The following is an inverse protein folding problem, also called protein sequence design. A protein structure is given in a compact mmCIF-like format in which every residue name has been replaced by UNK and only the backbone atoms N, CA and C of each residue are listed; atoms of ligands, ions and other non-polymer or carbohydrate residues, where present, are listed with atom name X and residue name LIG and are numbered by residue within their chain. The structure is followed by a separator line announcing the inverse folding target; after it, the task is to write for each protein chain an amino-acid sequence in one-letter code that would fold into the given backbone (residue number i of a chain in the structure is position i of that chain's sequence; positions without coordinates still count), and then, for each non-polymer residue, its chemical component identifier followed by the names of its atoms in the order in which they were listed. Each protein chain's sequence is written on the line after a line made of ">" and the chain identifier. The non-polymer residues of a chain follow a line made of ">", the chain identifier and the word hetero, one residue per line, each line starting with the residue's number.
data_IF_818025021717
#
_entry.id   IF_818025021717
#
_cell.length_a   1.000
_cell.length_b   1.000
_cell.length_c   1.000
_cell.angle_alpha   90.00
_cell.angle_beta   90.00
_cell.angle_gamma   90.00
#
_symmetry.space_group_name_H-M   'P 1'
#
loop_
_entity.id
_entity.type
_entity.pdbx_description
1 polymer ?
#
# COMPACT_ATOMS: atom_id res chain seq x y z
N UNK A 1 -29.40 -5.37 -5.42
CA UNK A 1 -28.93 -4.07 -5.54
C UNK A 1 -30.11 -2.75 -5.66
N UNK A 2 -30.02 -2.10 -5.16
CA UNK A 2 -30.53 -1.38 -4.89
C UNK A 2 -30.42 0.16 -5.29
N UNK A 3 -30.88 1.10 -6.06
CA UNK A 3 -30.51 2.10 -6.19
C UNK A 3 -31.33 3.56 -5.94
N UNK A 4 -30.26 4.41 -4.89
CA UNK A 4 -30.53 5.64 -3.97
C UNK A 4 -30.82 6.96 -4.83
N UNK A 5 -31.62 7.54 -5.03
CA UNK A 5 -31.67 8.57 -5.53
C UNK A 5 -31.42 9.95 -4.83
N UNK A 6 -30.54 10.83 -4.96
CA UNK A 6 -30.43 11.55 -3.72
C UNK A 6 -30.54 12.87 -4.83
N UNK A 7 -31.53 13.64 -4.12
CA UNK A 7 -31.38 15.26 -4.40
C UNK A 7 -30.54 16.18 -3.63
N UNK A 8 -29.58 16.71 -4.03
CA UNK A 8 -28.36 17.35 -3.26
C UNK A 8 -28.63 18.75 -3.43
N UNK A 9 -28.83 19.64 -2.43
CA UNK A 9 -28.72 20.83 -2.03
C UNK A 9 -27.74 21.59 -1.97
N UNK A 10 -27.92 22.86 -0.80
CA UNK A 10 -26.52 23.84 -0.79
C UNK A 10 -26.16 23.54 0.78
N UNK A 11 -26.57 22.79 1.39
CA UNK A 11 -26.52 22.83 3.00
C UNK A 11 -25.06 22.25 3.29
N UNK A 12 -24.52 21.44 2.37
CA UNK A 12 -23.10 21.47 2.82
C UNK A 12 -22.13 22.66 2.32
N UNK A 13 -22.85 23.75 1.43
CA UNK A 13 -22.13 24.73 0.87
C UNK A 13 -21.90 25.57 2.00
N UNK A 14 -23.58 26.04 2.69
CA UNK A 14 -23.58 26.79 3.89
C UNK A 14 -23.25 26.65 5.34
N UNK A 15 -22.86 24.85 5.65
CA UNK A 15 -22.24 24.66 6.72
C UNK A 15 -20.83 25.10 6.83
N UNK A 16 -20.32 24.36 5.10
CA UNK A 16 -18.67 24.80 5.18
C UNK A 16 -18.02 26.04 5.21
N UNK A 17 -19.43 26.92 5.11
CA UNK A 17 -18.34 28.75 4.86
C UNK A 17 -18.58 29.11 6.13
N UNK A 18 -19.70 28.45 6.99
CA UNK A 18 -19.78 29.13 8.46
C UNK A 18 -18.32 28.55 9.41
N UNK A 19 -18.16 26.77 9.10
CA UNK A 19 -17.15 26.50 9.86
C UNK A 19 -15.64 26.54 9.18
N UNK A 20 -15.28 26.90 7.93
CA UNK A 20 -13.97 26.94 6.99
C UNK A 20 -13.74 28.58 7.65
N UNK A 21 -15.24 29.80 7.85
CA UNK A 21 -14.66 31.34 7.43
C UNK A 21 -14.11 31.74 5.97
N UNK A 22 -14.39 30.32 5.23
CA UNK A 22 -14.75 31.37 3.46
C UNK A 22 -15.91 30.86 3.06
N UNK A 23 -15.76 32.68 2.32
CA UNK A 23 -17.08 32.71 1.79
C UNK A 23 -17.67 32.41 0.69
N UNK A 24 -16.68 31.47 -0.30
CA UNK A 24 -17.07 30.76 -1.68
C UNK A 24 -15.98 29.73 -1.67
N UNK A 25 -16.79 28.56 -0.79
CA UNK A 25 -15.54 26.99 -1.02
C UNK A 25 -15.98 26.20 -2.15
N UNK A 26 -14.72 25.98 -2.45
CA UNK A 26 -14.40 25.20 -3.42
C UNK A 26 -14.61 23.93 -3.08
N UNK A 27 -14.31 23.26 -4.09
CA UNK A 27 -14.56 21.24 -4.08
C UNK A 27 -13.44 20.88 -3.27
N UNK A 28 -12.44 21.25 -3.15
CA UNK A 28 -11.55 21.03 -2.11
C UNK A 28 -11.69 21.22 -0.51
N UNK A 29 -12.18 22.24 -0.60
CA UNK A 29 -12.52 22.54 0.83
C UNK A 29 -13.92 22.46 1.51
N UNK A 30 -14.73 21.57 0.57
CA UNK A 30 -15.84 21.23 0.77
C UNK A 30 -15.80 19.93 0.99
N UNK A 31 -14.39 18.97 0.39
CA UNK A 31 -13.85 18.00 0.51
C UNK A 31 -13.20 17.20 1.62
N UNK A 32 -12.88 18.40 1.77
CA UNK A 32 -12.00 18.82 3.41
C UNK A 32 -12.46 18.33 4.78
N UNK A 33 -13.70 19.83 4.68
CA UNK A 33 -15.11 20.02 5.50
C UNK A 33 -15.59 18.75 5.56
N UNK A 34 -16.09 18.14 4.87
CA UNK A 34 -16.45 16.45 5.11
C UNK A 34 -16.02 16.19 5.68
N UNK A 35 -14.45 15.82 5.34
CA UNK A 35 -13.53 14.72 6.02
C UNK A 35 -13.46 14.82 7.38
N UNK A 36 -13.18 16.10 7.83
CA UNK A 36 -13.39 16.43 9.32
C UNK A 36 -14.17 16.39 10.21
N UNK A 37 -15.65 16.85 9.86
CA UNK A 37 -17.29 16.81 10.73
C UNK A 37 -17.82 15.84 10.37
N UNK A 38 -18.59 15.59 11.56
CA UNK A 38 -19.19 14.71 12.04
C UNK A 38 -20.50 14.26 10.24
N UNK A 39 -21.31 13.34 10.36
CA UNK A 39 -21.87 13.51 9.13
C UNK A 39 -22.86 14.17 9.32
N UNK A 40 -23.43 14.12 10.57
CA UNK A 40 -24.93 14.52 11.03
C UNK A 40 -24.59 16.34 10.38
N UNK A 41 -24.05 16.91 11.06
CA UNK A 41 -23.43 18.03 11.46
C UNK A 41 -23.04 18.57 9.88
N UNK A 42 -22.38 17.56 8.81
CA UNK A 42 -21.87 18.54 7.69
C UNK A 42 -22.62 18.44 6.55
N UNK A 43 -24.03 17.97 6.21
CA UNK A 43 -24.57 18.26 5.74
C UNK A 43 -26.00 17.36 5.92
N UNK A 44 -27.25 17.64 5.35
CA UNK A 44 -28.55 16.95 5.36
C UNK A 44 -28.05 15.38 4.52
N UNK A 45 -27.96 15.73 3.09
CA UNK A 45 -27.35 14.49 2.41
C UNK A 45 -26.57 13.69 3.16
N UNK A 46 -25.38 13.94 4.19
CA UNK A 46 -24.31 12.78 4.51
C UNK A 46 -25.00 12.34 5.78
N UNK A 47 -26.23 13.12 6.42
CA UNK A 47 -26.63 12.73 7.83
C UNK A 47 -27.97 11.79 7.20
N UNK A 48 -28.45 11.88 6.08
CA UNK A 48 -29.44 10.89 5.53
C UNK A 48 -28.71 9.61 4.92
N UNK A 49 -27.78 9.66 4.32
CA UNK A 49 -27.05 8.33 3.65
C UNK A 49 -26.33 7.79 4.64
N UNK A 50 -25.72 8.13 5.85
CA UNK A 50 -25.30 7.66 6.83
C UNK A 50 -25.87 6.46 7.77
N UNK A 51 -27.57 7.07 7.65
CA UNK A 51 -28.64 5.61 7.96
C UNK A 51 -29.26 5.10 7.17
N UNK A 52 -28.94 5.36 5.18
CA UNK A 52 -29.55 5.00 4.28
C UNK A 52 -28.93 4.07 3.38
N UNK A 53 -27.34 4.20 3.48
CA UNK A 53 -26.76 3.78 2.35
C UNK A 53 -26.58 1.99 2.97
N UNK A 54 -26.46 1.22 2.42
CA UNK A 54 -26.34 -0.19 2.08
C UNK A 54 -25.39 -0.72 1.59
N UNK A 55 -24.97 -2.05 1.28
CA UNK A 55 -24.08 -2.70 0.41
C UNK A 55 -24.50 -2.80 -0.86
N UNK A 56 -23.81 -2.46 -2.00
CA UNK A 56 -24.52 -2.73 -3.13
C UNK A 56 -25.33 -1.52 -3.52
N UNK A 57 -25.77 -1.00 -2.38
CA UNK A 57 -26.38 0.57 -3.09
C UNK A 57 -25.83 1.36 -4.26
N UNK A 58 -26.53 1.61 -5.40
CA UNK A 58 -25.84 2.43 -6.18
C UNK A 58 -26.76 3.91 -5.80
N UNK A 59 -25.49 4.67 -5.76
CA UNK A 59 -25.58 6.51 -5.69
C UNK A 59 -25.53 7.17 -6.51
N UNK A 60 -27.19 7.63 -6.64
CA UNK A 60 -26.96 8.74 -7.84
C UNK A 60 -27.73 9.93 -7.70
N UNK A 61 -26.73 11.00 -7.73
CA UNK A 61 -27.18 12.41 -6.98
C UNK A 61 -27.52 13.00 -8.17
N UNK A 62 -28.91 13.84 -7.68
CA UNK A 62 -28.96 14.83 -7.86
C UNK A 62 -29.24 16.29 -8.06
N UNK A 63 -28.30 17.06 -8.61
CA UNK A 63 -28.25 18.32 -7.90
C UNK A 63 -28.69 19.25 -9.27
N UNK A 64 -29.23 20.75 -8.42
CA UNK A 64 -29.76 21.81 -9.81
C UNK A 64 -28.53 22.26 -10.85
N UNK A 65 -29.32 22.79 -11.82
CA UNK A 65 -28.10 23.30 -12.78
C UNK A 65 -27.21 24.47 -12.35
N UNK A 66 -26.83 24.66 -11.45
CA UNK A 66 -26.17 25.44 -11.02
C UNK A 66 -24.68 25.43 -10.39
N UNK A 67 -23.57 25.88 -10.37
CA UNK A 67 -22.40 25.96 -9.97
C UNK A 67 -22.12 25.36 -8.24
N UNK A 68 -22.88 26.05 -7.47
CA UNK A 68 -23.22 25.68 -6.25
C UNK A 68 -23.96 24.35 -5.94
N UNK A 69 -24.63 23.81 -6.60
CA UNK A 69 -25.60 22.22 -6.93
C UNK A 69 -24.39 21.29 -7.19
N UNK A 70 -23.66 21.64 -8.17
CA UNK A 70 -21.87 20.79 -9.30
C UNK A 70 -21.64 20.61 -7.90
N UNK A 71 -21.01 21.36 -7.27
CA UNK A 71 -19.94 21.45 -6.21
C UNK A 71 -20.27 20.56 -5.34
N UNK A 72 -21.36 21.03 -4.28
CA UNK A 72 -21.80 20.39 -3.70
C UNK A 72 -21.40 19.01 -4.02
N UNK A 73 -22.51 18.12 -5.42
CA UNK A 73 -22.62 16.65 -5.20
C UNK A 73 -21.08 16.13 -5.77
N UNK A 74 -20.36 16.78 -6.39
CA UNK A 74 -19.13 16.02 -6.36
C UNK A 74 -18.17 16.04 -5.23
N UNK A 75 -18.44 16.74 -4.44
CA UNK A 75 -17.85 16.64 -3.01
C UNK A 75 -18.35 16.02 -2.41
N UNK A 76 -19.81 15.18 -2.29
CA UNK A 76 -20.04 14.24 -1.81
C UNK A 76 -19.60 13.24 -2.35
N UNK A 77 -19.81 12.89 -3.99
CA UNK A 77 -19.34 11.57 -4.22
C UNK A 77 -17.96 11.45 -4.07
N UNK A 78 -16.96 12.49 -4.31
CA UNK A 78 -15.60 12.11 -3.55
C UNK A 78 -15.59 12.01 -2.58
N UNK A 79 -16.08 12.42 -0.98
CA UNK A 79 -16.30 11.96 0.05
C UNK A 79 -16.57 9.97 -0.35
N UNK A 80 -17.76 10.27 -0.39
CA UNK A 80 -18.22 8.52 -0.44
C UNK A 80 -17.27 7.63 -0.92
N UNK A 81 -16.67 8.36 -2.31
CA UNK A 81 -15.54 6.99 -2.59
C UNK A 81 -14.35 6.93 -2.30
N UNK A 82 -14.12 8.21 -0.85
CA UNK A 82 -13.02 7.95 -0.33
C UNK A 82 -12.92 7.70 0.34
N UNK A 83 -13.95 7.17 1.60
CA UNK A 83 -14.17 6.90 2.79
C UNK A 83 -13.74 5.69 3.04
N UNK A 84 -13.40 4.63 2.14
CA UNK A 84 -12.73 3.45 2.34
C UNK A 84 -11.35 3.42 2.25
N UNK A 85 -10.61 4.39 1.48
CA UNK A 85 -9.10 4.33 1.71
C UNK A 85 -8.87 5.14 3.02
N UNK A 86 -9.56 5.93 3.54
CA UNK A 86 -9.17 6.21 4.53
C UNK A 86 -9.50 5.51 5.50
N UNK A 87 -10.51 4.89 5.90
CA UNK A 87 -11.08 3.24 6.47
C UNK A 87 -9.62 2.85 7.15
N UNK A 88 -9.07 2.34 5.89
CA UNK A 88 -8.06 1.53 5.52
C UNK A 88 -6.80 1.85 6.02
N UNK A 89 -6.50 3.23 5.69
CA UNK A 89 -5.73 3.54 6.33
C UNK A 89 -5.48 3.87 7.64
N UNK A 90 -6.90 4.59 8.14
CA UNK A 90 -6.54 4.63 9.55
C UNK A 90 -6.28 3.48 10.61
N UNK A 91 -6.97 2.02 9.75
CA UNK A 91 -6.86 0.85 10.73
C UNK A 91 -5.67 0.10 10.35
N UNK A 92 -4.43 0.68 9.44
CA UNK A 92 -3.41 -0.12 9.30
C UNK A 92 -2.35 0.81 10.31
N UNK A 93 -2.45 2.24 10.10
CA UNK A 93 -2.36 2.67 11.26
C UNK A 93 -2.17 2.38 12.43
N UNK A 94 -3.39 2.05 12.98
CA UNK A 94 -3.71 2.35 13.80
C UNK A 94 -2.97 0.61 14.44
N UNK A 95 -3.35 -0.28 13.66
CA UNK A 95 -2.79 -1.23 13.99
C UNK A 95 -1.13 -1.82 14.18
N UNK A 96 -0.12 -0.89 13.75
CA UNK A 96 1.09 -0.46 13.67
C UNK A 96 1.11 0.05 15.43
N UNK A 97 0.46 1.12 15.10
CA UNK A 97 0.94 2.03 16.66
C UNK A 97 0.73 1.26 17.84
N UNK A 98 -0.32 0.46 17.68
CA UNK A 98 -0.80 -0.62 18.84
C UNK A 98 0.63 -1.37 19.05
N UNK A 99 0.30 -2.12 18.12
CA UNK A 99 1.82 -3.38 17.67
C UNK A 99 3.41 -2.77 18.48
N UNK A 100 3.70 -1.55 17.90
CA UNK A 100 4.97 -1.08 18.69
C UNK A 100 5.08 -0.26 20.05
N UNK A 101 3.22 -0.58 20.61
CA UNK A 101 3.51 -0.08 22.02
C UNK A 101 3.01 -1.64 23.03
N UNK A 102 3.50 -2.92 21.81
CA UNK A 102 3.54 -4.46 22.74
C UNK A 102 2.04 -4.65 22.80
N UNK A 103 0.50 -3.73 22.24
CA UNK A 103 -0.44 -4.93 22.78
C UNK A 103 -0.91 -5.15 21.66
N UNK A 104 -1.83 -6.04 21.78
CA UNK A 104 -2.47 -7.01 21.18
C UNK A 104 -3.84 -6.56 20.31
N UNK A 105 -4.10 -6.58 18.99
CA UNK A 105 -5.13 -5.87 18.46
C UNK A 105 -6.25 -6.82 17.78
N UNK A 106 -7.12 -6.56 18.05
CA UNK A 106 -8.54 -7.26 17.04
C UNK A 106 -9.81 -6.44 16.61
N UNK A 107 -9.95 -6.49 15.40
CA UNK A 107 -10.84 -5.79 14.74
C UNK A 107 -12.30 -6.33 14.83
N UNK A 108 -13.11 -5.54 15.21
CA UNK A 108 -14.19 -5.72 15.64
C UNK A 108 -14.89 -5.21 14.04
N UNK A 109 -15.75 -5.99 13.39
CA UNK A 109 -15.91 -5.53 11.83
C UNK A 109 -17.81 -5.34 12.04
N UNK A 110 -18.34 -5.76 13.40
CA UNK A 110 -19.57 -5.89 13.62
C UNK A 110 -21.23 -4.80 12.71
N UNK A 111 -20.43 -3.45 13.24
CA UNK A 111 -20.83 -2.16 12.64
C UNK A 111 -20.34 -1.77 11.20
N UNK A 112 -20.94 -1.06 10.52
CA UNK A 112 -20.61 -0.43 9.27
C UNK A 112 -21.24 -0.91 7.76
N UNK A 113 -20.66 -0.17 7.27
CA UNK A 113 -21.61 -0.88 5.95
C UNK A 113 -20.82 -1.89 5.46
N UNK A 114 -21.26 -3.01 4.31
CA UNK A 114 -20.43 -4.62 4.18
C UNK A 114 -19.20 -4.24 3.23
N UNK A 115 -19.21 -3.14 2.62
CA UNK A 115 -17.85 -3.19 2.36
C UNK A 115 -16.81 -2.47 3.03
N UNK A 116 -17.08 -1.76 4.36
CA UNK A 116 -16.38 -1.35 5.45
C UNK A 116 -15.73 -2.61 6.05
N UNK A 117 -16.85 -3.72 5.99
CA UNK A 117 -16.37 -4.89 7.01
C UNK A 117 -15.50 -5.72 6.00
N UNK A 118 -15.19 -5.82 4.80
CA UNK A 118 -15.09 -6.58 3.69
C UNK A 118 -13.63 -5.83 3.44
N UNK A 119 -13.23 -4.70 4.09
CA UNK A 119 -11.91 -4.25 3.59
C UNK A 119 -11.45 -4.51 5.26
N UNK A 120 -12.22 -3.69 6.27
CA UNK A 120 -12.29 -4.35 7.25
C UNK A 120 -11.06 -5.82 7.41
N UNK A 121 -11.98 -6.77 7.14
CA UNK A 121 -11.81 -8.35 6.94
C UNK A 121 -10.15 -8.55 6.04
N UNK A 122 -9.87 -7.55 4.83
CA UNK A 122 -8.37 -7.37 4.04
C UNK A 122 -7.04 -7.26 5.22
N UNK A 123 -7.79 -5.97 5.61
CA UNK A 123 -6.64 -4.99 6.42
C UNK A 123 -6.04 -6.53 7.58
N UNK A 124 -7.03 -7.10 8.39
CA UNK A 124 -7.37 -8.23 9.80
C UNK A 124 -6.19 -9.57 8.63
N UNK A 125 -6.32 -9.78 7.48
CA UNK A 125 -5.66 -10.90 6.81
C UNK A 125 -4.38 -10.50 6.54
N UNK A 126 -4.05 -8.87 6.08
CA UNK A 126 -2.91 -8.25 5.71
C UNK A 126 -2.12 -8.45 6.58
N UNK A 127 -2.49 -7.49 7.81
CA UNK A 127 -1.77 -7.63 9.39
C UNK A 127 -1.50 -8.69 10.23
N UNK A 128 -2.61 -9.88 10.25
CA UNK A 128 -2.28 -10.82 10.66
C UNK A 128 -3.10 -10.92 12.41
N UNK A 129 -4.16 -10.11 11.89
CA UNK A 129 -4.95 -9.09 13.03
C UNK A 129 -6.07 -10.20 12.85
N UNK A 130 -6.92 -10.71 14.11
CA UNK A 130 -8.12 -11.60 13.60
C UNK A 130 -8.96 -10.64 13.50
N UNK A 131 -10.28 -10.88 13.28
CA UNK A 131 -11.73 -10.30 12.64
C UNK A 131 -12.79 -10.83 13.39
N UNK A 132 -13.37 -10.23 13.95
CA UNK A 132 -15.04 -10.59 14.65
C UNK A 132 -15.91 -9.56 14.20
N UNK A 133 -17.43 -10.06 13.93
CA UNK A 133 -18.20 -9.39 13.80
C UNK A 133 -19.10 -10.63 14.72
N UNK A 134 -20.29 -9.76 14.69
CA UNK A 134 -21.97 -10.53 15.22
C UNK A 134 -23.14 -10.56 13.92
N UNK A 135 -22.86 -11.63 13.64
CA UNK A 135 -24.30 -12.12 12.46
C UNK A 135 -25.78 -11.30 13.03
N UNK A 136 -26.23 -10.48 12.26
CA UNK A 136 -27.74 -9.99 12.94
C UNK A 136 -28.35 -11.10 12.89
N UNK A 137 -28.76 -11.63 12.27
CA UNK A 137 -29.90 -12.83 12.20
C UNK A 137 -29.76 -13.81 13.36
N UNK A 138 -28.44 -14.38 13.90
CA UNK A 138 -27.95 -15.49 14.88
C UNK A 138 -27.66 -14.91 15.74
N UNK A 139 -26.96 -13.87 15.72
CA UNK A 139 -26.56 -13.06 17.17
C UNK A 139 -25.29 -13.77 17.68
N UNK A 140 -24.71 -14.57 16.56
CA UNK A 140 -23.38 -15.33 16.88
C UNK A 140 -22.57 -14.45 16.65
N UNK A 141 -21.02 -14.91 17.36
CA UNK A 141 -19.97 -14.16 17.38
C UNK A 141 -19.36 -15.18 15.89
N UNK A 142 -18.92 -14.22 15.08
CA UNK A 142 -18.15 -14.84 14.08
C UNK A 142 -16.57 -14.82 14.17
N UNK A 143 -16.01 -15.50 14.18
CA UNK A 143 -14.62 -15.33 14.62
C UNK A 143 -13.57 -15.23 12.87
N UNK A 144 -12.93 -14.78 12.41
CA UNK A 144 -11.89 -14.81 11.24
C UNK A 144 -10.54 -14.85 11.90
N UNK A 145 -9.86 -15.64 12.49
CA UNK A 145 -8.88 -15.74 13.09
C UNK A 145 -7.38 -14.93 11.91
N UNK A 146 -6.42 -14.85 12.64
CA UNK A 146 -5.36 -14.49 11.89
C UNK A 146 -5.00 -16.05 11.10
N UNK A 147 -4.48 -15.55 9.96
CA UNK A 147 -4.37 -16.88 8.93
C UNK A 147 -3.01 -16.87 8.44
N UNK A 148 -2.08 -17.88 8.54
CA UNK A 148 -0.49 -17.68 7.81
C UNK A 148 -0.60 -17.71 6.49
N UNK A 149 -1.43 -16.56 5.92
CA UNK A 149 -1.41 -16.05 4.50
C UNK A 149 0.42 -15.28 4.68
N UNK A 150 0.82 -16.20 3.21
CA UNK A 150 1.83 -15.28 2.49
C UNK A 150 1.62 -14.50 1.53
N UNK A 151 1.91 -12.92 1.66
CA UNK A 151 1.38 -11.99 0.71
C UNK A 151 2.02 -12.07 -0.44
N UNK A 152 2.13 -12.20 -1.82
CA UNK A 152 2.98 -11.84 -2.89
C UNK A 152 3.70 -9.85 -2.84
N UNK A 153 4.38 -9.25 -2.30
CA UNK A 153 4.42 -7.82 -3.05
C UNK A 153 5.36 -8.02 -3.60
N UNK A 154 5.82 -8.62 -4.34
CA UNK A 154 7.13 -8.44 -5.66
C UNK A 154 6.57 -7.06 -6.44
N UNK A 155 5.25 -6.88 -6.85
CA UNK A 155 5.00 -5.96 -7.57
C UNK A 155 4.67 -4.80 -6.98
N UNK A 156 5.02 -4.77 -5.69
CA UNK A 156 5.49 -2.95 -4.84
C UNK A 156 6.97 -2.63 -4.68
N UNK A 157 7.97 -3.67 -4.39
CA UNK A 157 9.00 -4.34 -4.69
C UNK A 157 9.56 -3.55 -6.06
N UNK A 158 9.26 -4.10 -7.44
CA UNK A 158 9.48 -3.85 -8.45
C UNK A 158 8.97 -2.37 -9.20
N UNK A 159 8.01 -2.19 -8.19
CA UNK A 159 7.22 -0.55 -8.53
C UNK A 159 7.55 0.51 -7.63
N UNK A 160 8.43 -0.02 -6.52
CA UNK A 160 8.60 0.83 -5.14
C UNK A 160 8.98 2.58 -5.43
N UNK A 161 9.41 3.15 -6.90
CA UNK A 161 8.99 4.07 -6.99
C UNK A 161 7.76 4.99 -7.53
N UNK A 162 7.28 4.35 -7.96
CA UNK A 162 6.05 4.38 -8.46
C UNK A 162 4.86 4.60 -7.56
N UNK A 163 5.10 3.48 -6.47
CA UNK A 163 4.23 3.69 -5.51
C UNK A 163 4.63 4.90 -4.48
N UNK A 164 5.47 4.96 -3.95
CA UNK A 164 5.95 6.17 -3.25
C UNK A 164 5.88 7.53 -4.35
N UNK A 165 5.56 7.41 -5.47
CA UNK A 165 4.78 8.96 -5.93
C UNK A 165 3.42 8.85 -6.51
N UNK A 166 2.51 7.91 -6.37
CA UNK A 166 1.51 7.83 -6.49
C UNK A 166 0.80 8.47 -4.84
N UNK A 167 1.61 7.47 -4.21
CA UNK A 167 1.01 7.43 -2.73
C UNK A 167 0.87 9.02 -1.89
N UNK A 168 1.18 10.02 -2.80
CA UNK A 168 1.26 11.11 -2.53
C UNK A 168 -0.56 11.79 -1.68
N UNK A 169 -0.31 12.61 -0.90
CA UNK A 169 -1.42 12.87 -0.08
C UNK A 169 -2.73 13.99 -0.76
N UNK A 170 -2.07 13.89 -2.65
CA UNK A 170 -2.69 14.77 -3.60
C UNK A 170 -3.04 13.70 -4.62
N UNK A 171 -4.04 13.24 -5.15
CA UNK A 171 -4.20 12.66 -6.75
C UNK A 171 -3.45 12.93 -7.51
N UNK A 172 -2.53 12.11 -8.35
CA UNK A 172 -1.99 12.74 -9.71
C UNK A 172 -3.16 12.88 -11.08
N UNK A 173 -2.59 14.22 -11.46
CA UNK A 173 -3.17 13.91 -13.15
C UNK A 173 -2.97 12.90 -13.56
N UNK A 174 -4.18 12.19 -14.56
CA UNK A 174 -4.24 11.16 -15.06
C UNK A 174 -2.93 10.76 -16.53
N UNK A 175 -2.99 11.93 -16.87
CA UNK A 175 -2.30 12.39 -17.90
C UNK A 175 -0.72 12.23 -17.72
N UNK A 176 -0.72 13.00 -16.16
CA UNK A 176 0.85 12.89 -15.67
C UNK A 176 1.62 11.34 -15.56
N UNK A 177 0.63 10.54 -15.25
CA UNK A 177 0.55 9.09 -14.86
C UNK A 177 0.97 8.40 -15.85
N UNK A 178 0.32 8.48 -17.14
CA UNK A 178 0.50 7.99 -18.61
C UNK A 178 1.59 8.04 -19.10
N UNK A 179 2.18 9.79 -19.12
CA UNK A 179 3.07 10.90 -19.60
C UNK A 179 4.39 9.80 -18.89
N UNK A 180 4.17 10.01 -17.70
CA UNK A 180 5.63 9.14 -16.34
C UNK A 180 5.38 8.03 -16.90
N UNK A 181 4.82 7.43 -16.53
CA UNK A 181 4.48 5.63 -16.86
C UNK A 181 3.50 5.05 -17.35
N UNK A 182 4.02 4.88 -18.89
CA UNK A 182 3.05 4.48 -20.44
C UNK A 182 2.92 2.64 -20.16
N UNK A 183 3.38 2.33 -19.44
CA UNK A 183 3.59 0.82 -19.45
C UNK A 183 3.35 0.29 -18.01
N UNK A 184 2.54 0.43 -17.61
CA UNK A 184 2.31 0.08 -16.21
C UNK A 184 1.34 -1.56 -16.50
N UNK A 185 1.89 -2.28 -15.66
CA UNK A 185 1.38 -3.33 -16.17
C UNK A 185 0.15 -3.54 -15.29
N UNK A 186 -0.72 -4.91 -15.34
CA UNK A 186 -2.03 -5.00 -14.97
C UNK A 186 -1.98 -5.21 -13.64
N UNK A 187 -1.18 -5.66 -13.36
CA UNK A 187 -0.68 -5.94 -11.58
C UNK A 187 -0.85 -4.74 -10.47
N UNK A 188 -0.18 -3.28 -11.25
CA UNK A 188 -0.20 -2.31 -10.36
C UNK A 188 -1.70 -1.75 -11.07
N UNK A 189 -2.31 -1.69 -12.08
CA UNK A 189 -3.59 -0.78 -12.79
C UNK A 189 -4.63 -1.38 -11.85
N UNK A 190 -4.70 -2.67 -11.16
CA UNK A 190 -6.15 -3.41 -10.58
C UNK A 190 -5.80 -2.46 -9.02
N UNK A 191 -4.47 -1.50 -8.44
CA UNK A 191 -4.41 -1.55 -7.79
C UNK A 191 -4.77 0.32 -7.11
N UNK A 192 -4.83 0.66 -8.89
CA UNK A 192 -5.07 2.09 -8.83
C UNK A 192 -6.60 2.36 -8.81
N UNK A 193 -7.14 3.75 -8.78
CA UNK A 193 -8.53 4.05 -9.12
C UNK A 193 -7.87 5.46 -9.88
N UNK A 194 -9.22 5.75 -11.11
CA UNK A 194 -9.43 7.32 -11.80
C UNK A 194 -10.66 7.53 -11.50
N UNK A 195 -11.02 9.06 -11.06
CA UNK A 195 -11.92 9.46 -11.02
C UNK A 195 -11.47 10.89 -11.63
N UNK A 196 -12.45 11.39 -12.37
CA UNK A 196 -12.29 13.16 -12.78
C UNK A 196 -11.18 12.88 -13.30
N UNK A 197 -10.28 12.45 -14.41
CA UNK A 197 -8.98 13.07 -14.61
C UNK A 197 -7.83 12.72 -13.35
N UNK A 198 -8.06 12.09 -12.52
CA UNK A 198 -6.87 11.49 -11.33
C UNK A 198 -6.64 10.79 -11.26
N UNK A 199 -5.70 10.13 -11.07
CA UNK A 199 -5.36 8.53 -10.42
C UNK A 199 -4.48 9.07 -8.90
N UNK A 200 -4.87 7.90 -8.15
CA UNK A 200 -4.70 7.62 -7.06
C UNK A 200 -4.87 6.01 -6.44
N UNK A 201 -4.33 5.43 -5.81
CA UNK A 201 -4.08 4.32 -4.91
C UNK A 201 -5.95 3.90 -4.82
N UNK A 202 -6.24 2.61 -5.19
CA UNK A 202 -7.28 2.20 -4.52
C UNK A 202 -7.23 1.82 -3.26
N UNK A 203 -8.95 1.63 -2.47
CA UNK A 203 -8.68 1.18 -1.24
C UNK A 203 -7.78 -0.23 -0.84
N UNK A 204 -7.57 -0.98 -1.66
CA UNK A 204 -6.58 -2.20 -2.00
C UNK A 204 -5.71 -1.78 -2.00
N UNK A 205 -5.24 -1.16 -3.19
CA UNK A 205 -3.40 -0.43 -3.36
C UNK A 205 -3.24 0.15 -1.65
N UNK A 206 -4.24 0.84 -1.36
CA UNK A 206 -3.95 1.57 0.14
C UNK A 206 -3.61 0.18 1.15
N UNK A 207 -4.38 -0.68 1.30
CA UNK A 207 -4.06 -1.79 1.96
C UNK A 207 -2.82 -2.40 1.75
N UNK A 208 -2.47 -2.88 0.76
CA UNK A 208 -1.05 -3.90 0.04
C UNK A 208 -0.19 -2.73 0.59
N UNK A 209 0.09 -1.37 0.16
CA UNK A 209 0.95 -0.78 0.38
C UNK A 209 1.46 -0.45 1.91
N UNK A 210 0.52 -0.57 2.83
CA UNK A 210 0.90 0.00 4.27
C UNK A 210 0.83 -1.61 4.78
N UNK A 211 0.35 -2.62 4.22
CA UNK A 211 1.09 -4.03 4.50
C UNK A 211 2.94 -4.42 4.29
N UNK A 212 2.98 -4.20 2.85
CA UNK A 212 4.01 -3.73 2.33
C UNK A 212 5.21 -3.01 2.96
N UNK A 213 5.21 -1.80 3.57
CA UNK A 213 6.07 -1.13 4.22
C UNK A 213 5.85 -1.33 6.06
N UNK A 214 4.58 -2.06 6.76
CA UNK A 214 5.02 -2.47 7.81
C UNK A 214 5.88 -3.98 7.66
N UNK A 215 5.80 -4.72 6.42
CA UNK A 215 6.78 -6.02 6.63
C UNK A 215 8.28 -5.26 6.29
N UNK A 216 8.48 -4.34 5.36
CA UNK A 216 9.57 -3.77 5.61
C UNK A 216 10.17 -3.54 6.95
N UNK A 217 9.31 -2.74 7.76
CA UNK A 217 9.88 -1.82 9.43
C UNK A 217 9.75 -3.15 10.20
N UNK A 218 9.09 -4.16 10.19
CA UNK A 218 9.00 -5.51 10.72
C UNK A 218 10.72 -6.46 10.52
N UNK A 219 11.18 -5.87 8.98
CA UNK A 219 12.51 -6.72 9.19
C UNK A 219 13.71 -6.50 9.51
N UNK A 220 13.75 -5.63 10.66
CA UNK A 220 14.76 -4.89 11.33
C UNK A 220 15.71 -6.34 11.92
N UNK A 221 15.24 -7.12 12.06
CA UNK A 221 15.86 -8.45 12.98
C UNK A 221 16.66 -9.45 12.59
N UNK A 222 16.61 -9.33 10.87
CA UNK A 222 17.12 -10.19 10.32
C UNK A 222 19.14 -9.84 9.72
N UNK A 223 19.93 -10.25 10.44
CA UNK A 223 20.95 -9.46 10.11
C UNK A 223 21.43 -9.97 8.72
N UNK A 224 22.21 -8.73 7.75
CA UNK A 224 22.48 -9.18 6.74
C UNK A 224 24.31 -8.82 6.52
N UNK A 225 24.63 -9.86 5.75
CA UNK A 225 25.94 -9.85 5.10
C UNK A 225 26.89 -9.71 3.95
N UNK A 226 27.52 -9.02 4.05
CA UNK A 226 28.25 -8.58 2.70
C UNK A 226 29.63 -9.87 2.33
N UNK A 227 29.57 -10.93 1.65
CA UNK A 227 30.98 -10.86 1.18
C UNK A 227 32.01 -9.54 0.90
N UNK A 228 33.54 -9.95 0.59
CA UNK A 228 34.41 -9.13 0.22
C UNK A 228 33.98 -8.19 -1.03
N UNK A 229 33.56 -9.30 -1.82
CA UNK A 229 33.26 -9.01 -3.22
C UNK A 229 32.28 -7.62 -3.46
N UNK A 230 30.80 -8.11 -2.52
CA UNK A 230 29.72 -7.46 -2.35
C UNK A 230 29.85 -6.59 -1.59
N UNK A 231 30.84 -5.79 -0.31
CA UNK A 231 31.08 -4.97 -0.21
C UNK A 231 31.59 -4.41 -0.95
N UNK A 232 32.84 -4.65 -1.85
CA UNK A 232 33.50 -3.85 -2.67
C UNK A 232 32.79 -3.21 -4.02
N UNK A 233 31.88 -3.99 -4.50
CA UNK A 233 30.57 -3.04 -5.31
C UNK A 233 30.25 -2.55 -4.89
N UNK A 234 29.19 -2.73 -3.53
CA UNK A 234 28.59 -1.63 -2.66
C UNK A 234 29.82 -0.20 -2.47
N UNK A 235 30.22 -0.33 -1.90
CA UNK A 235 31.51 0.99 -1.46
C UNK A 235 31.53 2.29 -3.17
N UNK A 236 31.95 1.26 -4.39
CA UNK A 236 32.06 1.50 -5.17
C UNK A 236 31.23 2.16 -6.23
N UNK A 237 29.60 1.67 -5.32
CA UNK A 237 28.40 2.25 -6.24
C UNK A 237 28.48 3.80 -6.43
N UNK A 238 28.02 4.67 -7.66
CA UNK A 238 26.99 6.18 -6.95
C UNK A 238 26.39 5.62 -6.47
N UNK A 239 26.00 7.02 -5.73
CA UNK A 239 24.89 7.54 -5.26
C UNK A 239 23.44 6.66 -5.12
N UNK A 240 23.13 7.01 -6.65
CA UNK A 240 22.09 6.21 -6.89
C UNK A 240 21.82 4.78 -7.07
N UNK A 241 22.87 4.08 -7.67
CA UNK A 241 22.95 3.02 -7.28
C UNK A 241 23.25 2.19 -5.97
N UNK A 242 23.65 2.86 -5.27
CA UNK A 242 24.03 2.50 -3.48
C UNK A 242 22.46 2.77 -2.88
N UNK A 243 21.90 3.59 -3.12
CA UNK A 243 20.39 3.69 -3.08
C UNK A 243 19.44 2.59 -3.40
N UNK A 244 19.75 2.01 -4.47
CA UNK A 244 19.40 0.74 -5.47
C UNK A 244 19.47 -0.67 -4.37
N UNK A 245 20.63 -0.69 -4.08
CA UNK A 245 21.11 -1.68 -3.12
C UNK A 245 20.60 -1.87 -1.83
N UNK A 246 20.59 -0.38 -1.27
CA UNK A 246 19.96 -0.59 -0.17
C UNK A 246 18.58 -0.98 0.33
N UNK A 247 17.87 -0.38 -0.69
CA UNK A 247 16.65 -0.63 -1.20
C UNK A 247 16.31 -2.65 -1.24
N UNK A 248 17.52 -2.73 -2.20
CA UNK A 248 17.20 -4.14 -2.26
C UNK A 248 17.73 -5.06 -0.59
N UNK A 249 18.52 -4.61 -0.20
CA UNK A 249 19.33 -5.28 1.11
C UNK A 249 18.07 -5.25 2.22
N UNK A 250 17.54 -4.45 2.45
CA UNK A 250 16.32 -4.03 3.38
C UNK A 250 15.34 -4.97 3.00
N UNK A 251 15.35 -5.51 1.54
CA UNK A 251 14.34 -6.30 1.49
C UNK A 251 14.82 -7.88 2.21
N UNK A 252 15.52 -8.38 1.96
CA UNK A 252 16.16 -9.48 2.45
C UNK A 252 16.28 -9.50 3.84
N UNK A 253 16.04 -8.21 4.77
CA UNK A 253 15.74 -9.00 5.93
C UNK A 253 14.10 -9.27 6.26
N UNK A 254 12.86 -9.05 5.42
CA UNK A 254 12.14 -8.93 5.66
C UNK A 254 12.31 -10.80 5.39
N UNK A 255 11.71 -11.86 5.95
CA UNK A 255 11.22 -13.07 5.76
C UNK A 255 10.12 -12.99 4.19
N UNK A 256 9.22 -12.09 4.39
CA UNK A 256 8.00 -12.44 3.29
C UNK A 256 8.37 -11.31 1.83
N UNK A 257 9.55 -10.47 2.13
CA UNK A 257 9.72 -9.56 0.95
C UNK A 257 10.96 -10.40 0.35
N UNK A 258 11.86 -11.14 0.96
CA UNK A 258 13.20 -11.28 0.01
C UNK A 258 12.40 -13.41 -0.56
N UNK A 259 11.19 -14.02 -0.36
CA UNK A 259 10.48 -15.03 -0.80
C UNK A 259 10.12 -14.16 -2.31
N UNK A 260 9.36 -13.20 -1.76
CA UNK A 260 8.59 -12.54 -3.14
C UNK A 260 9.28 -12.19 -4.22
N UNK A 261 10.71 -11.61 -3.47
CA UNK A 261 11.21 -11.07 -4.80
C UNK A 261 12.91 -11.80 -5.18
N UNK A 262 12.79 -12.71 -4.68
CA UNK A 262 13.85 -14.06 -5.13
C UNK A 262 13.74 -15.08 -6.23
N UNK A 263 14.72 -15.45 -6.74
CA UNK A 263 14.55 -16.36 -7.92
C UNK A 263 15.70 -17.66 -7.99
N UNK A 264 15.74 -18.93 -8.08
CA UNK A 264 16.62 -19.55 -7.96
C UNK A 264 17.45 -19.52 -9.71
N UNK A 265 18.81 -19.35 -9.47
CA UNK A 265 19.36 -19.61 -10.88
C UNK A 265 19.97 -20.99 -11.25
N UNK A 266 20.46 -20.82 -12.65
CA UNK A 266 20.98 -22.07 -12.85
C UNK A 266 22.42 -22.11 -12.83
N UNK A 267 23.01 -23.06 -12.67
CA UNK A 267 24.38 -23.07 -11.96
C UNK A 267 24.32 -22.99 -10.72
N UNK A 268 23.69 -22.17 -10.15
CA UNK A 268 24.03 -21.74 -8.77
C UNK A 268 23.35 -22.06 -7.43
N UNK A 269 24.09 -22.17 -6.11
CA UNK A 269 23.66 -22.23 -4.90
C UNK A 269 22.98 -21.53 -4.57
N UNK A 270 23.07 -20.58 -5.41
CA UNK A 270 22.17 -19.26 -4.24
C UNK A 270 21.18 -18.41 -4.81
N UNK A 271 20.23 -18.09 -4.18
CA UNK A 271 19.39 -17.28 -5.23
C UNK A 271 19.66 -15.75 -5.81
N UNK A 272 18.85 -15.02 -6.50
CA UNK A 272 19.09 -14.05 -7.05
C UNK A 272 17.83 -13.09 -7.09
N UNK A 273 17.67 -11.86 -6.57
CA UNK A 273 17.07 -10.50 -5.61
C UNK A 273 17.25 -9.55 -6.35
N UNK A 274 16.27 -8.76 -6.57
CA UNK A 274 15.30 -8.87 -7.13
C UNK A 274 15.12 -9.61 -8.43
N UNK A 275 13.68 -10.08 -8.84
CA UNK A 275 13.51 -10.89 -9.63
C UNK A 275 13.30 -9.83 -10.96
N UNK A 276 13.11 -10.54 -12.15
CA UNK A 276 12.40 -9.46 -13.47
C UNK A 276 13.64 -8.74 -13.76
N UNK A 277 13.44 -7.61 -14.31
CA UNK A 277 14.37 -6.52 -15.53
C UNK A 277 15.29 -5.76 -14.67
N UNK A 278 15.40 -5.96 -12.83
CA UNK A 278 15.84 -4.39 -12.38
C UNK A 278 17.50 -4.78 -13.01
N UNK A 279 18.31 -3.52 -12.96
CA UNK A 279 19.66 -3.12 -13.02
C UNK A 279 20.22 -3.86 -11.98
N UNK A 280 20.13 -3.17 -10.10
CA UNK A 280 20.59 -4.48 -9.31
C UNK A 280 20.05 -5.69 -9.11
N UNK A 281 21.10 -6.73 -8.79
CA UNK A 281 21.17 -7.88 -8.46
C UNK A 281 21.86 -8.51 -7.59
N UNK A 282 21.49 -8.72 -6.58
CA UNK A 282 22.03 -9.45 -5.58
C UNK A 282 21.77 -11.18 -5.64
N UNK A 283 22.81 -11.84 -5.44
CA UNK A 283 23.52 -13.40 -5.22
C UNK A 283 23.39 -13.38 -3.57
N UNK A 284 22.51 -14.25 -3.11
CA UNK A 284 22.69 -14.75 -1.40
C UNK A 284 21.83 -16.09 -1.08
N UNK A 285 22.20 -16.42 0.38
CA UNK A 285 21.50 -17.07 0.61
C UNK A 285 21.53 -17.00 2.11
N UNK A 286 20.15 -18.05 2.21
CA UNK A 286 20.16 -17.79 3.83
C UNK A 286 20.54 -19.13 4.89
N UNK A 287 21.30 -19.01 5.67
CA UNK A 287 21.63 -20.24 6.93
C UNK A 287 21.84 -19.26 8.08
N UNK A 288 21.27 -20.18 9.30
CA UNK A 288 21.32 -19.77 10.49
C UNK A 288 20.84 -18.52 11.10
N UNK A 289 19.39 -18.40 10.22
CA UNK A 289 18.63 -17.11 10.62
C UNK A 289 19.43 -16.08 10.00
N UNK A 290 20.40 -15.69 9.26
CA UNK A 290 21.23 -14.23 9.00
C UNK A 290 20.93 -15.15 7.08
N UNK A 291 21.32 -13.14 6.73
CA UNK A 291 21.09 -14.01 4.67
C UNK A 291 22.71 -13.55 4.80
N UNK A 292 23.73 -13.87 3.90
CA UNK A 292 24.44 -13.95 3.17
C UNK A 292 24.47 -13.72 2.03
N UNK A 293 24.87 -12.20 1.55
CA UNK A 293 25.16 -11.95 0.34
C UNK A 293 26.60 -11.81 -0.59
N UNK A 294 26.43 -12.95 -1.73
CA UNK A 294 27.58 -13.58 -2.33
C UNK A 294 28.25 -12.48 -3.18
N UNK A 295 27.39 -11.88 -3.91
CA UNK A 295 27.54 -10.74 -5.42
C UNK A 295 26.39 -9.68 -5.03
N UNK A 296 27.26 -8.50 -5.50
CA UNK A 296 26.35 -7.43 -5.95
C UNK A 296 26.92 -7.16 -7.87
N UNK A 297 26.03 -6.89 -8.06
CA UNK A 297 25.70 -6.65 -10.12
C UNK A 297 24.81 -5.86 -10.61
N UNK A 298 25.23 -5.78 -11.58
CA UNK A 298 24.09 -4.79 -12.82
C UNK A 298 23.92 -5.62 -14.35
N UNK A 299 22.79 -5.44 -14.54
CA UNK A 299 22.46 -5.76 -15.82
C UNK A 299 22.85 -4.92 -16.89
N UNK A 300 23.43 -3.58 -16.54
CA UNK A 300 23.88 -2.54 -17.64
C UNK A 300 25.28 -2.52 -17.86
N UNK A 301 25.87 -2.86 -17.08
CA UNK A 301 27.18 -3.08 -17.44
C UNK A 301 27.92 -5.25 -17.58
N UNK A 302 27.06 -5.69 -17.84
CA UNK A 302 27.14 -6.99 -17.82
C UNK A 302 28.08 -7.85 -17.64
N UNK A 303 28.11 -7.27 -15.70
CA UNK A 303 28.70 -7.87 -14.37
C UNK A 303 27.83 -9.23 -14.31
N UNK A 304 26.00 -8.67 -13.98
CA UNK A 304 25.42 -9.83 -13.98
C UNK A 304 25.69 -11.28 -14.56
N UNK A 305 25.73 -11.25 -16.05
CA UNK A 305 25.93 -12.18 -17.17
C UNK A 305 27.02 -12.79 -16.97
N UNK A 306 28.45 -11.98 -16.51
CA UNK A 306 29.60 -12.69 -16.03
C UNK A 306 29.37 -13.84 -15.06
N UNK A 307 28.97 -12.97 -14.09
CA UNK A 307 28.75 -13.95 -12.61
C UNK A 307 27.51 -15.12 -12.74
N UNK A 308 26.58 -14.51 -14.02
CA UNK A 308 26.07 -16.36 -14.35
C UNK A 308 26.66 -17.36 -14.85
N UNK A 309 27.30 -16.89 -15.67
CA UNK A 309 28.42 -17.77 -16.85
C UNK A 309 29.95 -18.14 -15.86
N UNK A 310 30.03 -17.85 -14.81
CA UNK A 310 30.91 -18.14 -13.72
C UNK A 310 30.44 -19.20 -12.47
N UNK A 311 29.26 -18.73 -12.44
CA UNK A 311 28.37 -19.61 -11.34
C UNK A 311 28.98 -19.65 -10.45
N UNK A 312 27.64 -18.83 -9.12
CA UNK A 312 28.08 -18.48 -8.08
C UNK A 312 27.95 -19.40 -6.87
N UNK A 313 28.61 -19.75 -6.08
CA UNK A 313 28.57 -21.03 -5.36
C UNK A 313 29.32 -20.81 -4.08
N UNK A 314 27.45 -21.27 -2.82
CA UNK A 314 28.33 -21.05 -2.05
C UNK A 314 29.88 -21.39 -0.94
N UNK A 315 30.66 -21.97 -1.10
CA UNK A 315 31.83 -22.76 -1.12
C UNK A 315 32.64 -21.78 -1.54
N UNK A 316 32.79 -20.35 -2.80
CA UNK A 316 33.27 -19.63 -2.94
C UNK A 316 33.63 -18.64 -2.21
N UNK A 317 32.86 -18.32 -1.57
CA UNK A 317 32.61 -17.35 -0.17
C UNK A 317 32.63 -17.69 1.38
N UNK A 318 34.41 -17.91 1.79
CA UNK A 318 34.24 -17.80 3.24
C UNK A 318 33.87 -17.44 3.71
N UNK A 319 32.79 -17.97 4.97
CA UNK A 319 31.73 -17.67 6.24
C UNK A 319 32.50 -16.40 6.58
N UNK A 320 33.77 -16.47 7.63
CA UNK A 320 34.66 -15.54 8.39
C UNK A 320 34.73 -14.49 7.33
N UNK A 321 34.74 -14.14 6.21
CA UNK A 321 34.99 -12.75 5.38
C UNK A 321 34.00 -12.45 5.38
N UNK A 322 32.49 -12.43 5.59
CA UNK A 322 31.54 -11.19 5.47
C UNK A 322 31.41 -10.87 6.71
N UNK A 323 30.90 -9.68 6.34
CA UNK A 323 31.33 -8.41 7.20
C UNK A 323 29.23 -7.95 7.02
N UNK A 324 29.23 -7.73 8.33
CA UNK A 324 27.70 -7.03 8.52
C UNK A 324 27.14 -5.53 7.77
N UNK A 325 26.09 -5.54 6.94
CA UNK A 325 25.61 -4.69 6.26
C UNK A 325 24.88 -3.60 7.76
N UNK A 326 25.15 -2.69 7.83
CA UNK A 326 24.40 -1.39 8.69
C UNK A 326 23.98 -0.58 7.59
N UNK A 327 23.26 -0.76 6.96
CA UNK A 327 22.60 0.64 6.11
C UNK A 327 21.18 0.66 6.66
#
# INVERSE_FOLDING_TARGET
>A
MRTILVTVGTSLLANARRALDVQEPNEDDLTRYLAHTDPVAASAETNALGRLLRERDRLVLFHSQTEQGRRCAEALRRHFARGLRRLVALLADRIEKERRQGREVLINATGGFKAEIAYATLVGLLFDVPVSYIHEEFRDLIEVPAMPVAWDYSTFADWEEFFAWIDGEEPRPTDEVERRWPHLPNEVRVLLEEDDGYTYLSAAGVALRRAYDAALDQAVTVPVYLSASAAQTYEQADPSLRSRFDRALARLRSPALRRASSEPVRDCDVLVSPRGHRDERLFWYEEDGAVYVCELARHSDQSYERLLERGVRRAQYPRERFRPWTG
#
